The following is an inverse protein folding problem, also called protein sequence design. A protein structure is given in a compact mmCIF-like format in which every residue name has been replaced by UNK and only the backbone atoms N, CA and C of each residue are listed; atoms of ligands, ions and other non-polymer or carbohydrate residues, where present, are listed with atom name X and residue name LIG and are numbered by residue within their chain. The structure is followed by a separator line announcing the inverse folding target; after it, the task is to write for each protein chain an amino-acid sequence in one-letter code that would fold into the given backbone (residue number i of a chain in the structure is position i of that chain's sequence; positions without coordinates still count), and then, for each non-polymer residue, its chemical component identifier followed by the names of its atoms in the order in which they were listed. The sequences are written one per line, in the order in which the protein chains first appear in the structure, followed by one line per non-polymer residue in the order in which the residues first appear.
data_IF_139312111641
#
_entry.id   IF_139312111641
#
_cell.length_a   1.000
_cell.length_b   1.000
_cell.length_c   1.000
_cell.angle_alpha   90.00
_cell.angle_beta   90.00
_cell.angle_gamma   90.00
#
_symmetry.space_group_name_H-M   'P 1'
#
loop_
_entity.id
_entity.type
_entity.pdbx_description
1 polymer ?
#
# COMPACT_ATOMS: atom_id res chain seq x y z
N UNK A 1 -17.50 0.54 14.82
CA UNK A 1 -16.11 -0.32 15.48
C UNK A 1 -15.46 -0.13 15.07
N UNK A 2 -14.15 -0.72 14.98
CA UNK A 2 -12.84 0.01 14.91
C UNK A 2 -12.69 -1.00 13.26
N UNK A 3 -11.70 -0.82 12.68
CA UNK A 3 -11.56 -1.27 11.77
C UNK A 3 -10.78 -2.86 11.60
N UNK A 4 -10.38 -3.69 10.47
CA UNK A 4 -9.64 -4.64 10.87
C UNK A 4 -8.41 -4.32 10.07
N UNK A 5 -7.13 -5.41 9.93
CA UNK A 5 -6.63 -5.66 9.08
C UNK A 5 -6.97 -7.03 8.00
N UNK A 6 -6.86 -6.49 6.69
CA UNK A 6 -7.14 -7.32 5.64
C UNK A 6 -5.79 -7.54 5.39
N UNK A 7 -4.75 -9.00 5.52
CA UNK A 7 -3.96 -9.57 4.86
C UNK A 7 -4.56 -10.29 3.51
N UNK A 8 -3.73 -9.53 2.43
CA UNK A 8 -3.81 -10.43 0.86
C UNK A 8 -2.27 -10.83 0.63
N UNK A 9 -2.56 -12.09 -0.14
CA UNK A 9 -1.22 -13.07 -0.32
C UNK A 9 -1.37 -12.95 -2.00
N UNK A 10 -0.26 -12.20 -2.95
CA UNK A 10 -0.51 -11.96 -4.28
C UNK A 10 0.70 -12.55 -4.75
N UNK A 11 0.70 -13.48 -5.95
CA UNK A 11 1.94 -13.72 -6.72
C UNK A 11 2.15 -13.87 -8.41
N UNK A 12 2.80 -13.15 -8.35
CA UNK A 12 2.84 -13.00 -10.31
C UNK A 12 3.39 -14.16 -10.86
N UNK A 13 3.08 -14.89 -11.48
CA UNK A 13 3.30 -16.51 -11.69
C UNK A 13 3.08 -16.26 -13.46
N UNK A 14 3.23 -15.09 -14.14
CA UNK A 14 3.45 -15.14 -15.72
C UNK A 14 3.87 -15.46 -16.27
N UNK A 15 5.12 -15.73 -15.65
CA UNK A 15 6.43 -16.17 -17.02
C UNK A 15 6.44 -17.39 -17.51
N UNK A 16 6.56 -17.47 -19.10
CA UNK A 16 6.58 -18.58 -19.25
C UNK A 16 7.36 -18.21 -20.92
N UNK A 17 7.64 -19.51 -21.51
CA UNK A 17 8.08 -19.73 -22.76
C UNK A 17 7.69 -20.89 -23.11
N UNK A 18 8.36 -21.83 -24.14
CA UNK A 18 7.97 -22.85 -24.92
C UNK A 18 7.78 -24.14 -24.52
N UNK A 19 8.82 -24.23 -23.57
CA UNK A 19 9.03 -25.14 -22.14
C UNK A 19 7.91 -25.69 -20.94
N UNK A 20 7.39 -24.54 -20.29
CA UNK A 20 6.91 -24.00 -19.48
C UNK A 20 6.47 -22.95 -18.80
N UNK A 21 6.14 -22.91 -17.41
CA UNK A 21 5.68 -21.60 -16.78
C UNK A 21 6.56 -22.15 -15.39
N UNK A 22 6.98 -21.09 -14.61
CA UNK A 22 7.85 -20.80 -13.16
C UNK A 22 6.90 -21.95 -12.25
N UNK A 23 6.32 -23.31 -12.63
CA UNK A 23 5.55 -23.75 -11.69
C UNK A 23 6.04 -24.63 -10.29
N UNK A 24 7.68 -24.55 -10.48
CA UNK A 24 8.44 -25.15 -9.33
C UNK A 24 8.16 -23.89 -8.39
N UNK A 25 8.37 -22.96 -8.79
CA UNK A 25 7.84 -21.80 -7.49
C UNK A 25 6.71 -21.54 -7.27
N UNK A 26 5.88 -21.88 -8.05
CA UNK A 26 4.28 -21.78 -7.41
C UNK A 26 4.05 -22.73 -6.17
N UNK A 27 4.51 -23.94 -6.30
CA UNK A 27 4.18 -25.03 -5.82
C UNK A 27 5.43 -24.99 -4.26
N UNK A 28 5.91 -24.11 -4.89
CA UNK A 28 6.52 -23.70 -3.07
C UNK A 28 6.27 -22.92 -2.53
N UNK A 29 5.46 -21.70 -3.52
CA UNK A 29 4.75 -21.10 -2.49
C UNK A 29 3.38 -21.54 -1.79
N UNK A 30 2.96 -22.49 -2.86
CA UNK A 30 1.59 -23.33 -2.14
C UNK A 30 2.29 -23.53 -0.96
N UNK A 31 2.95 -24.85 -1.04
CA UNK A 31 3.19 -25.33 0.30
C UNK A 31 4.44 -24.18 1.68
N UNK A 32 4.78 -22.82 1.45
CA UNK A 32 4.89 -22.22 2.19
C UNK A 32 3.58 -21.28 2.89
N UNK A 33 2.97 -21.13 1.75
CA UNK A 33 1.53 -20.35 2.30
C UNK A 33 0.02 -20.96 2.64
N UNK A 34 -0.15 -21.94 2.12
CA UNK A 34 -1.46 -23.12 2.21
C UNK A 34 -1.82 -23.40 3.56
N UNK A 35 -0.40 -24.13 3.97
CA UNK A 35 -0.44 -24.81 5.29
C UNK A 35 -1.29 -23.73 6.43
N UNK A 36 -1.00 -22.69 6.06
CA UNK A 36 -1.81 -21.48 7.34
C UNK A 36 -3.10 -20.84 6.35
N UNK A 37 -3.71 -21.76 6.12
CA UNK A 37 -5.43 -21.56 5.37
C UNK A 37 -5.17 -19.98 4.71
N UNK A 38 -4.05 -19.25 4.03
CA UNK A 38 -4.12 -18.32 3.57
C UNK A 38 -4.58 -18.35 1.83
N UNK A 39 -4.92 -17.89 1.23
CA UNK A 39 -5.62 -17.65 -0.40
C UNK A 39 -4.83 -17.09 -0.98
N UNK A 40 -4.03 -17.60 -2.10
CA UNK A 40 -3.07 -16.63 -2.96
C UNK A 40 -3.73 -16.35 -4.19
N UNK A 41 -3.86 -15.17 -4.64
CA UNK A 41 -4.15 -14.22 -6.01
C UNK A 41 -3.16 -14.76 -6.39
N UNK A 42 -3.25 -15.59 -7.83
CA UNK A 42 -2.26 -16.24 -8.59
C UNK A 42 -2.34 -14.94 -9.84
N UNK A 43 -1.13 -14.09 -10.60
CA UNK A 43 -1.51 -13.54 -11.62
C UNK A 43 -0.85 -13.82 -12.71
N UNK A 44 -1.49 -14.24 -13.99
CA UNK A 44 -1.40 -15.50 -14.71
C UNK A 44 -1.60 -14.57 -16.18
N UNK A 45 -0.96 -14.92 -17.01
CA UNK A 45 -1.16 -14.38 -18.50
C UNK A 45 -1.64 -15.76 -19.73
N UNK A 46 -2.55 -15.39 -20.77
CA UNK A 46 -2.66 -16.23 -21.76
C UNK A 46 -1.39 -17.42 -22.05
N UNK A 47 -0.33 -16.66 -21.60
CA UNK A 47 0.95 -17.82 -22.17
C UNK A 47 0.76 -18.91 -20.86
N UNK A 48 1.16 -18.19 -19.55
CA UNK A 48 1.10 -18.75 -18.88
C UNK A 48 0.06 -19.56 -17.66
N UNK A 49 -1.62 -19.45 -18.35
CA UNK A 49 -2.48 -20.51 -17.96
C UNK A 49 -2.59 -22.10 -18.20
N UNK A 50 -2.45 -22.31 -19.27
CA UNK A 50 -2.61 -23.78 -20.01
C UNK A 50 -1.26 -24.38 -18.97
N UNK A 51 -0.40 -24.45 -18.39
CA UNK A 51 0.28 -24.74 -17.83
C UNK A 51 0.08 -25.16 -16.27
N UNK A 52 -0.74 -24.06 -15.95
CA UNK A 52 -1.18 -23.53 -14.48
C UNK A 52 -2.62 -24.09 -14.05
N UNK A 53 -3.45 -24.53 -15.30
CA UNK A 53 -4.54 -24.55 -15.22
C UNK A 53 -4.91 -25.76 -13.65
N UNK A 54 -4.22 -27.25 -13.90
CA UNK A 54 -4.73 -28.29 -12.75
C UNK A 54 -4.42 -27.81 -11.70
N UNK A 55 -3.46 -27.18 -11.37
CA UNK A 55 -2.69 -26.69 -10.13
C UNK A 55 -3.48 -25.80 -9.39
N UNK A 56 -3.73 -24.57 -10.34
CA UNK A 56 -4.40 -23.23 -9.34
C UNK A 56 -6.15 -23.90 -9.58
N UNK A 57 -6.79 -24.86 -10.29
CA UNK A 57 -7.93 -25.38 -9.85
C UNK A 57 -8.19 -26.07 -8.93
N UNK A 58 -7.26 -26.69 -8.67
CA UNK A 58 -7.52 -27.51 -6.97
C UNK A 58 -7.18 -26.63 -5.85
N UNK A 59 -6.32 -25.74 -5.95
CA UNK A 59 -5.56 -24.60 -4.52
C UNK A 59 -7.52 -23.59 -4.60
N UNK A 60 -7.87 -23.17 -5.62
CA UNK A 60 -9.24 -22.68 -5.87
C UNK A 60 -10.13 -23.41 -4.74
N UNK A 61 -10.18 -24.84 -5.33
CA UNK A 61 -11.38 -25.56 -5.08
C UNK A 61 -11.00 -25.97 -2.92
N UNK A 62 -9.54 -25.97 -2.95
CA UNK A 62 -9.41 -25.91 -1.49
C UNK A 62 -8.98 -25.36 -0.32
N UNK A 63 -8.43 -23.90 -1.10
CA UNK A 63 -7.63 -22.59 -0.54
C UNK A 63 -8.93 -21.51 -0.91
N UNK A 64 -9.58 -21.50 -1.93
CA UNK A 64 -10.29 -20.21 -2.61
C UNK A 64 -9.04 -19.42 -3.04
N UNK A 65 -7.78 -19.69 -3.27
CA UNK A 65 -7.06 -19.30 -4.27
C UNK A 65 -8.28 -18.22 -5.77
N UNK A 66 -7.69 -17.06 -5.66
CA UNK A 66 -8.29 -16.35 -7.28
C UNK A 66 -7.29 -16.08 -8.69
N UNK A 67 -7.78 -15.37 -9.20
CA UNK A 67 -6.93 -15.31 -10.55
C UNK A 67 -7.00 -13.65 -10.38
N UNK A 68 -6.10 -13.42 -11.32
CA UNK A 68 -5.71 -11.48 -11.95
C UNK A 68 -5.25 -11.60 -13.51
N UNK A 69 -5.51 -11.01 -14.27
CA UNK A 69 -5.17 -10.94 -15.42
C UNK A 69 -3.97 -10.55 -15.39
N UNK A 70 -2.95 -11.11 -15.85
CA UNK A 70 -1.19 -10.26 -16.22
C UNK A 70 -1.43 -9.47 -17.54
N UNK A 71 -1.53 -8.09 -17.61
CA UNK A 71 -1.26 -7.29 -18.81
C UNK A 71 0.44 -7.15 -18.76
N UNK A 72 1.59 -8.22 -18.94
CA UNK A 72 2.94 -7.74 -19.14
C UNK A 72 3.66 -7.71 -20.40
N UNK A 73 2.33 -8.27 -21.26
CA UNK A 73 3.02 -8.51 -22.38
C UNK A 73 1.80 -7.71 -23.17
N UNK A 74 1.89 -6.20 -23.69
CA UNK A 74 1.06 -5.22 -24.08
C UNK A 74 1.84 -5.11 -25.93
N UNK A 75 1.35 -5.66 -26.83
CA UNK A 75 1.43 -5.34 -28.22
C UNK A 75 1.63 -3.45 -28.42
N UNK A 76 2.66 -3.51 -29.40
CA UNK A 76 2.69 -2.17 -29.74
C UNK A 76 1.47 -1.12 -29.90
N UNK A 77 0.53 -2.26 -31.07
CA UNK A 77 -0.78 -2.33 -31.72
C UNK A 77 -1.94 -1.39 -30.93
N UNK A 78 -1.91 -2.26 -29.45
CA UNK A 78 -2.90 -2.09 -28.86
C UNK A 78 -2.73 -0.79 -27.89
N UNK A 79 -1.38 -0.52 -27.80
CA UNK A 79 -1.15 0.61 -26.67
C UNK A 79 -1.51 2.25 -27.77
N UNK A 80 -2.08 2.35 -28.78
CA UNK A 80 -2.13 3.23 -30.08
C UNK A 80 -3.21 4.07 -29.52
N UNK A 81 -4.61 3.09 -29.15
CA UNK A 81 -5.87 3.85 -28.42
C UNK A 81 -6.23 2.94 -27.43
N UNK A 82 -7.46 3.88 -26.95
CA UNK A 82 -8.10 2.99 -25.32
C UNK A 82 -9.06 2.14 -26.11
N UNK A 83 -9.46 1.84 -27.36
CA UNK A 83 -10.24 0.90 -28.11
C UNK A 83 -9.73 -0.03 -28.55
N UNK A 84 -8.34 -0.06 -29.45
CA UNK A 84 -7.24 -0.75 -29.17
C UNK A 84 -7.16 -1.64 -28.05
N UNK A 85 -6.29 -0.89 -26.99
CA UNK A 85 -6.48 -1.81 -25.60
C UNK A 85 -7.21 -2.47 -24.91
N UNK A 86 -8.81 -2.22 -25.20
CA UNK A 86 -10.04 -2.77 -24.68
C UNK A 86 -10.03 -4.12 -25.11
N UNK A 87 -10.27 -4.24 -26.50
CA UNK A 87 -9.96 -5.29 -27.55
C UNK A 87 -9.01 -6.20 -27.26
N UNK A 88 -7.45 -5.75 -27.01
CA UNK A 88 -6.65 -6.58 -26.11
C UNK A 88 -6.97 -7.24 -25.14
N UNK A 89 -7.39 -6.59 -23.98
CA UNK A 89 -7.73 -7.06 -22.88
C UNK A 89 -8.41 -7.97 -22.97
N UNK A 90 -9.57 -7.83 -23.15
CA UNK A 90 -11.19 -8.77 -23.60
C UNK A 90 -10.72 -10.05 -24.49
N UNK A 91 -9.55 -9.91 -25.32
CA UNK A 91 -8.81 -11.19 -26.05
C UNK A 91 -8.15 -11.93 -24.99
N UNK A 92 -7.06 -11.46 -23.75
CA UNK A 92 -6.25 -12.07 -23.06
C UNK A 92 -7.45 -12.27 -21.75
N UNK A 93 -8.19 -11.67 -21.53
CA UNK A 93 -9.40 -12.23 -20.31
C UNK A 93 -10.34 -13.16 -20.96
N UNK A 94 -10.54 -13.98 -22.56
CA UNK A 94 -11.02 -14.59 -22.75
C UNK A 94 -10.75 -16.12 -23.31
N UNK A 95 -9.28 -15.72 -23.10
CA UNK A 95 -8.20 -16.72 -23.21
C UNK A 95 -7.76 -17.56 -22.34
N UNK A 96 -7.84 -16.32 -21.18
CA UNK A 96 -7.46 -16.96 -19.72
C UNK A 96 -8.47 -17.67 -18.80
N UNK A 97 -9.73 -17.32 -19.48
CA UNK A 97 -11.01 -17.68 -18.71
C UNK A 97 -11.29 -19.05 -19.91
N UNK A 98 -10.99 -19.59 -20.86
CA UNK A 98 -10.79 -20.92 -20.64
C UNK A 98 -10.49 -21.83 -20.52
N UNK A 99 -9.75 -21.58 -19.36
CA UNK A 99 -8.94 -22.33 -18.47
C UNK A 99 -8.94 -22.24 -17.13
N UNK A 100 -9.80 -21.37 -16.65
CA UNK A 100 -9.80 -21.15 -15.27
C UNK A 100 -11.62 -20.07 -15.73
N UNK A 101 -13.05 -20.94 -15.61
CA UNK A 101 -13.92 -20.10 -16.39
C UNK A 101 -14.65 -19.91 -15.19
N UNK A 102 -14.22 -20.36 -14.03
CA UNK A 102 -14.88 -19.94 -12.17
C UNK A 102 -14.37 -18.63 -12.32
N UNK A 103 -13.56 -17.57 -12.36
CA UNK A 103 -12.57 -16.55 -11.72
C UNK A 103 -13.45 -15.36 -12.56
N UNK A 104 -13.63 -14.65 -12.42
CA UNK A 104 -14.40 -13.42 -12.75
C UNK A 104 -13.04 -12.55 -13.83
N UNK A 105 -12.26 -12.91 -13.11
CA UNK A 105 -10.87 -11.84 -14.14
C UNK A 105 -11.01 -10.17 -14.20
N UNK A 106 -11.61 -9.81 -13.09
CA UNK A 106 -11.71 -8.48 -12.88
C UNK A 106 -10.91 -8.00 -11.89
N UNK A 107 -9.45 -8.27 -11.74
CA UNK A 107 -8.50 -7.52 -11.12
C UNK A 107 -7.18 -7.89 -11.93
N UNK A 108 -6.47 -6.62 -12.69
CA UNK A 108 -5.41 -6.58 -13.71
C UNK A 108 -4.47 -6.51 -12.80
N UNK A 109 -2.81 -7.18 -12.77
CA UNK A 109 -1.76 -7.05 -12.47
C UNK A 109 -1.12 -6.74 -14.07
N UNK A 110 0.31 -5.31 -13.69
CA UNK A 110 0.59 -4.81 -14.65
C UNK A 110 0.32 -3.91 -15.16
N UNK A 111 0.87 -3.08 -15.97
CA UNK A 111 0.42 -1.70 -16.66
C UNK A 111 -0.04 -0.75 -16.30
N UNK A 112 0.11 -0.72 -14.77
CA UNK A 112 -0.76 0.42 -14.01
C UNK A 112 0.12 1.86 -14.59
N UNK A 113 1.77 1.72 -15.02
CA UNK A 113 2.06 2.73 -15.82
C UNK A 113 1.26 3.51 -16.68
N UNK A 114 0.56 2.92 -17.46
CA UNK A 114 -0.16 3.40 -18.60
C UNK A 114 -1.40 3.44 -18.32
N UNK A 115 -1.84 5.00 -18.47
CA UNK A 115 -3.02 5.95 -18.97
C UNK A 115 -4.09 5.15 -19.79
N UNK A 116 -3.75 4.88 -21.22
CA UNK A 116 -4.90 3.64 -21.89
C UNK A 116 -4.83 2.38 -21.58
N UNK A 117 -4.14 2.02 -20.55
CA UNK A 117 -4.46 0.82 -20.16
C UNK A 117 -5.54 0.82 -18.91
N UNK A 118 -5.48 1.94 -18.05
CA UNK A 118 -6.19 2.04 -16.53
C UNK A 118 -7.16 2.62 -17.43
N UNK A 119 -7.59 3.67 -18.47
CA UNK A 119 -8.91 4.15 -19.04
C UNK A 119 -9.63 2.78 -19.55
N UNK A 120 -9.09 1.41 -20.29
CA UNK A 120 -9.79 0.23 -20.75
C UNK A 120 -9.95 -0.11 -20.22
N UNK A 121 -9.32 -0.09 -18.50
CA UNK A 121 -9.46 -1.13 -17.53
C UNK A 121 -10.59 -0.80 -17.07
N UNK A 122 -11.33 0.99 -16.58
CA UNK A 122 -11.80 1.17 -15.79
C UNK A 122 -13.40 0.87 -17.10
N UNK A 123 -13.47 1.17 -18.45
CA UNK A 123 -14.41 0.94 -19.32
C UNK A 123 -14.91 -0.37 -19.58
N UNK A 124 -13.67 -1.01 -19.24
CA UNK A 124 -14.71 -2.74 -19.29
C UNK A 124 -14.63 -2.89 -17.91
N UNK A 125 -14.85 -2.41 -17.04
CA UNK A 125 -15.27 -2.87 -15.38
C UNK A 125 -14.65 -3.13 -14.17
N UNK A 126 -12.95 -3.35 -14.88
CA UNK A 126 -12.11 -3.93 -13.74
C UNK A 126 -12.44 -3.19 -12.47
N UNK A 127 -12.24 -3.87 -11.83
CA UNK A 127 -12.78 -3.61 -9.89
C UNK A 127 -11.73 -3.03 -9.21
N UNK A 128 -10.14 -4.06 -9.97
CA UNK A 128 -8.57 -3.18 -9.19
C UNK A 128 -7.74 -3.27 -10.33
N UNK A 129 -6.57 -2.96 -9.95
CA UNK A 129 -5.35 -2.61 -10.82
C UNK A 129 -3.65 -2.88 -9.52
N UNK A 130 -3.21 -4.30 -9.83
CA UNK A 130 -2.10 -4.38 -8.63
C UNK A 130 -0.89 -4.15 -9.23
N UNK A 131 0.16 -3.79 -8.75
CA UNK A 131 1.34 -2.93 -8.89
C UNK A 131 2.05 -1.71 -8.58
N UNK A 132 1.43 -0.52 -7.66
CA UNK A 132 1.77 0.22 -7.65
C UNK A 132 2.86 0.63 -6.39
N UNK A 133 4.04 1.23 -5.86
CA UNK A 133 5.19 0.90 -5.42
C UNK A 133 5.26 2.74 -4.86
N UNK A 134 4.72 2.32 -3.70
CA UNK A 134 4.70 3.76 -2.97
C UNK A 134 6.03 4.22 -2.79
N UNK A 135 6.15 5.83 -2.90
CA UNK A 135 7.46 6.25 -2.87
C UNK A 135 8.61 6.29 -3.61
N UNK A 136 8.62 5.18 -4.74
CA UNK A 136 9.30 4.04 -5.32
C UNK A 136 9.57 5.22 -6.67
N UNK A 137 11.02 5.24 -7.25
CA UNK A 137 11.30 5.73 -8.66
C UNK A 137 12.41 4.84 -9.30
N UNK A 138 12.24 5.13 -10.39
CA UNK A 138 12.79 4.40 -11.39
C UNK A 138 13.53 2.94 -11.47
N UNK A 139 13.00 1.98 -10.34
CA UNK A 139 12.86 0.82 -9.94
C UNK A 139 12.32 0.07 -11.25
N UNK A 140 12.91 -0.74 -11.82
CA UNK A 140 12.65 -2.29 -12.91
C UNK A 140 11.41 -0.95 -13.58
N UNK A 141 12.16 0.21 -14.14
CA UNK A 141 11.02 1.51 -14.93
C UNK A 141 9.83 1.86 -14.21
N UNK A 142 9.47 1.34 -13.07
CA UNK A 142 8.54 2.17 -12.77
C UNK A 142 8.92 3.20 -11.43
N UNK A 143 7.78 4.36 -11.70
CA UNK A 143 7.98 5.18 -10.60
C UNK A 143 6.51 5.83 -10.28
N UNK A 144 6.61 5.50 -8.72
CA UNK A 144 4.97 5.70 -8.39
C UNK A 144 5.26 6.51 -7.06
N UNK A 145 6.48 7.04 -6.96
CA UNK A 145 6.03 8.38 -5.78
C UNK A 145 5.04 9.31 -6.34
N UNK A 146 4.01 9.60 -4.93
CA UNK A 146 3.32 10.33 -4.86
C UNK A 146 1.67 9.59 -4.95
N UNK A 147 1.42 8.49 -5.20
CA UNK A 147 0.44 7.91 -4.64
C UNK A 147 0.24 7.01 -3.90
N UNK A 148 -1.14 7.11 -3.22
CA UNK A 148 -1.09 6.52 -2.06
C UNK A 148 -0.83 5.03 -1.57
N UNK A 149 -0.29 4.89 0.01
CA UNK A 149 -0.81 3.57 0.11
C UNK A 149 -1.14 2.68 0.46
N UNK A 150 -1.61 1.19 0.39
CA UNK A 150 -2.45 0.50 0.76
C UNK A 150 -3.71 0.77 -0.16
N UNK A 151 -4.95 0.25 -0.57
CA UNK A 151 -5.77 0.73 -1.30
C UNK A 151 -6.31 2.16 -1.35
N UNK A 152 -6.64 2.42 -2.68
CA UNK A 152 -7.12 3.66 -2.88
C UNK A 152 -8.14 3.59 -4.33
N UNK A 153 -9.00 4.70 -4.96
CA UNK A 153 -10.30 4.43 -6.16
C UNK A 153 -8.97 5.23 -6.43
N UNK A 154 -8.51 4.99 -8.13
CA UNK A 154 -7.53 5.73 -8.66
C UNK A 154 -8.10 6.30 -9.83
N UNK A 155 -7.79 7.76 -9.86
CA UNK A 155 -7.81 8.56 -10.91
C UNK A 155 -7.26 8.22 -12.53
N UNK A 156 -8.25 7.72 -13.30
CA UNK A 156 -6.99 7.19 -14.68
C UNK A 156 -6.93 8.11 -15.23
N UNK A 157 -6.98 9.66 -14.70
CA UNK A 157 -6.37 10.27 -16.00
C UNK A 157 -5.20 10.88 -15.23
N UNK A 158 -5.02 10.20 -14.01
CA UNK A 158 -3.87 10.76 -13.02
C UNK A 158 -3.51 9.89 -11.54
N UNK A 159 -2.82 8.30 -12.75
CA UNK A 159 -2.66 7.49 -11.61
C UNK A 159 -2.28 7.61 -10.10
N UNK A 160 -1.56 8.35 -10.00
CA UNK A 160 -0.77 9.00 -9.24
C UNK A 160 -1.95 9.27 -7.85
N UNK A 161 -3.17 9.93 -7.80
CA UNK A 161 -4.31 10.99 -7.29
C UNK A 161 -5.16 9.52 -6.91
N UNK A 162 -5.59 9.98 -5.59
CA UNK A 162 -6.97 9.23 -5.39
C UNK A 162 -7.58 9.89 -6.64
N UNK A 163 -8.69 8.94 -6.61
CA UNK A 163 -10.22 9.42 -7.53
C UNK A 163 -10.96 10.72 -7.09
N UNK A 164 -11.44 11.61 -7.31
CA UNK A 164 -12.34 12.90 -6.91
C UNK A 164 -13.82 12.46 -7.37
N UNK A 165 -14.04 11.54 -8.17
CA UNK A 165 -15.55 11.41 -8.61
C UNK A 165 -15.84 9.84 -8.04
N UNK A 166 -16.90 9.26 -8.25
CA UNK A 166 -17.22 7.92 -8.04
C UNK A 166 -16.52 7.22 -9.19
N UNK A 167 -15.82 6.29 -8.79
CA UNK A 167 -15.02 5.63 -9.57
C UNK A 167 -14.59 4.28 -8.82
N UNK A 168 -14.58 3.00 -9.91
CA UNK A 168 -14.70 1.93 -9.32
C UNK A 168 -13.25 1.25 -9.51
N UNK A 169 -12.06 1.36 -10.33
CA UNK A 169 -10.86 1.07 -10.19
C UNK A 169 -9.86 1.38 -9.22
N UNK A 170 -9.93 0.23 -8.53
CA UNK A 170 -9.21 0.57 -6.87
C UNK A 170 -7.50 0.16 -7.52
N UNK A 171 -6.63 1.22 -7.38
CA UNK A 171 -5.11 1.39 -7.00
C UNK A 171 -5.03 0.03 -5.90
N UNK A 172 -3.76 -0.60 -6.36
CA UNK A 172 -3.90 -1.91 -4.89
C UNK A 172 -1.91 -1.72 -4.78
N UNK A 173 -1.09 -1.67 -3.80
CA UNK A 173 0.33 -1.67 -3.75
C UNK A 173 0.75 -3.38 -3.98
N UNK A 174 1.90 -3.18 -4.79
CA UNK A 174 2.76 -4.22 -5.26
C UNK A 174 3.14 -5.44 -4.13
N UNK A 175 3.61 -4.21 -2.79
CA UNK A 175 3.54 -4.89 -2.01
C UNK A 175 3.87 -4.19 -0.59
N UNK A 176 3.09 -4.23 0.31
CA UNK A 176 3.18 -3.04 1.62
C UNK A 176 4.98 -2.76 1.80
N UNK A 177 4.88 -1.50 2.77
CA UNK A 177 6.11 -0.98 2.97
C UNK A 177 6.22 -0.50 4.32
N UNK A 178 7.21 -0.55 5.15
CA UNK A 178 7.61 0.35 6.41
C UNK A 178 7.48 1.77 5.96
N UNK A 179 6.30 2.37 6.48
CA UNK A 179 6.22 3.59 5.86
C UNK A 179 7.08 5.05 6.39
N UNK A 180 7.88 4.52 7.74
CA UNK A 180 8.77 5.54 8.17
C UNK A 180 9.67 4.96 7.66
N UNK A 181 10.48 3.99 7.59
CA UNK A 181 11.86 3.72 7.28
C UNK A 181 11.90 3.99 5.20
N UNK A 182 10.87 3.81 4.65
CA UNK A 182 10.52 4.19 3.26
C UNK A 182 10.75 5.82 2.47
N UNK A 183 10.05 6.30 4.09
CA UNK A 183 10.33 7.79 3.54
C UNK A 183 11.53 8.10 3.95
N UNK A 184 12.08 8.12 5.21
CA UNK A 184 12.97 8.86 5.78
C UNK A 184 15.02 8.42 4.73
N UNK A 185 14.45 7.09 4.22
CA UNK A 185 15.40 6.47 3.94
C UNK A 185 15.48 6.54 2.63
N UNK A 186 14.69 7.16 1.81
CA UNK A 186 14.53 7.06 -0.04
C UNK A 186 14.71 6.19 -0.42
N UNK A 187 14.66 5.11 -0.08
CA UNK A 187 14.42 3.58 -0.58
C UNK A 187 13.20 3.11 -0.27
N UNK A 188 12.34 3.03 -0.81
CA UNK A 188 11.50 2.41 -0.46
C UNK A 188 11.02 0.54 -0.62
N UNK A 189 12.05 -0.02 -1.90
CA UNK A 189 12.43 -1.01 -1.62
C UNK A 189 12.87 -1.96 -0.91
N UNK A 190 13.49 -1.67 -0.36
CA UNK A 190 14.37 -1.85 1.30
C UNK A 190 13.64 -2.80 2.29
N UNK A 191 12.54 -1.61 2.21
CA UNK A 191 11.80 -1.68 3.70
C UNK A 191 10.12 -2.30 3.15
N UNK A 192 10.60 -3.18 2.63
CA UNK A 192 8.53 -4.28 2.40
C UNK A 192 8.59 -5.32 2.71
N UNK A 193 7.15 -6.07 2.43
CA UNK A 193 7.35 -6.92 2.49
C UNK A 193 7.25 -7.98 1.82
N UNK A 194 8.23 -7.71 0.59
CA UNK A 194 8.76 -8.41 -0.17
C UNK A 194 10.16 -9.37 0.28
N UNK A 195 10.09 -10.82 0.74
CA UNK A 195 10.99 -11.85 1.27
C UNK A 195 12.36 -11.40 0.67
N UNK A 196 12.53 -11.15 -0.94
CA UNK A 196 13.97 -11.37 -1.23
C UNK A 196 14.42 -10.07 -1.14
N UNK A 197 13.72 -8.33 -1.11
CA UNK A 197 14.52 -7.25 -0.78
C UNK A 197 14.66 -7.39 0.86
N UNK A 198 13.78 -7.73 2.22
CA UNK A 198 14.60 -8.32 3.30
C UNK A 198 15.48 -8.87 3.33
N UNK A 199 15.76 -10.14 2.51
CA UNK A 199 16.76 -11.20 2.78
C UNK A 199 17.96 -10.40 2.26
N UNK A 200 17.71 -10.01 1.04
CA UNK A 200 19.35 -9.26 0.44
C UNK A 200 19.83 -8.30 1.13
N UNK A 201 18.95 -7.73 1.91
CA UNK A 201 19.11 -6.14 2.87
C UNK A 201 19.83 -6.38 4.20
N UNK A 202 19.58 -8.35 4.53
CA UNK A 202 20.11 -8.47 5.96
C UNK A 202 19.01 -8.25 6.97
N UNK A 203 17.80 -7.67 6.75
CA UNK A 203 16.76 -7.43 7.74
C UNK A 203 15.93 -8.19 8.15
N UNK A 204 15.74 -9.53 7.56
CA UNK A 204 15.27 -11.01 7.49
C UNK A 204 16.50 -12.23 7.31
N UNK A 205 16.22 -13.25 8.27
CA UNK A 205 17.22 -14.42 7.19
C UNK A 205 15.90 -15.53 7.69
N UNK A 206 16.20 -16.83 7.57
CA UNK A 206 15.42 -17.89 7.70
C UNK A 206 15.18 -18.22 9.02
N UNK A 207 16.09 -17.18 10.01
CA UNK A 207 16.09 -18.17 11.24
C UNK A 207 15.21 -16.61 12.11
N UNK A 208 15.88 -15.33 11.56
CA UNK A 208 14.97 -13.99 12.38
C UNK A 208 14.14 -13.80 11.37
N UNK A 209 13.18 -13.00 12.06
CA UNK A 209 12.03 -12.45 11.21
C UNK A 209 11.61 -11.65 11.92
N UNK A 210 12.37 -11.05 13.08
CA UNK A 210 11.86 -9.71 13.84
C UNK A 210 11.73 -8.69 13.23
N UNK A 211 12.25 -8.49 12.53
CA UNK A 211 12.06 -6.42 11.28
C UNK A 211 10.66 -7.07 10.95
N UNK A 212 10.48 -8.17 10.33
CA UNK A 212 9.01 -8.28 9.61
C UNK A 212 7.44 -8.08 10.77
N UNK A 213 7.91 -9.21 11.84
CA UNK A 213 6.60 -8.98 13.39
C UNK A 213 6.64 -7.57 13.35
N UNK A 214 7.59 -6.73 13.53
CA UNK A 214 7.37 -5.13 14.28
C UNK A 214 6.80 -4.27 12.82
N UNK A 215 7.07 -4.94 11.81
CA UNK A 215 6.85 -4.14 10.96
C UNK A 215 5.15 -4.30 10.73
N UNK A 216 4.99 -5.59 10.42
CA UNK A 216 2.83 -5.78 10.58
C UNK A 216 2.53 -6.01 11.97
N UNK A 217 2.91 -5.66 13.22
CA UNK A 217 2.11 -5.03 14.39
C UNK A 217 2.12 -3.23 14.12
N UNK A 218 2.98 -2.71 13.27
CA UNK A 218 3.21 -1.22 12.87
C UNK A 218 1.77 -1.16 12.56
N UNK A 219 1.19 -2.00 11.21
CA UNK A 219 0.10 -1.91 10.54
C UNK A 219 -0.98 -2.23 11.48
N UNK A 220 -1.04 -3.40 12.17
CA UNK A 220 -1.82 -4.12 12.93
C UNK A 220 -2.51 -2.94 14.06
N UNK A 221 -1.26 -2.14 14.32
CA UNK A 221 -1.89 -1.12 15.59
C UNK A 221 -2.37 0.10 15.03
N UNK A 222 -2.18 0.47 13.75
CA UNK A 222 -3.35 1.39 13.40
C UNK A 222 -4.62 1.27 13.41
N UNK A 223 -5.17 -0.16 13.36
CA UNK A 223 -6.26 -0.89 12.96
C UNK A 223 -7.00 0.13 13.98
N UNK A 224 -7.03 0.01 15.23
CA UNK A 224 -7.16 0.84 16.17
C UNK A 224 -7.41 2.84 16.14
N UNK A 225 -7.03 3.26 15.28
CA UNK A 225 -7.04 4.47 14.73
C UNK A 225 -8.66 4.57 13.29
N UNK A 226 -8.81 3.65 12.87
CA UNK A 226 -9.06 3.71 11.49
C UNK A 226 -10.46 3.16 11.82
N UNK A 227 -11.70 4.02 11.03
CA UNK A 227 -12.57 3.15 11.24
C UNK A 227 -13.13 2.22 10.16
N UNK A 228 -12.33 2.40 9.30
CA UNK A 228 -12.56 1.49 8.02
C UNK A 228 -11.22 0.70 7.86
N UNK A 229 -10.86 -0.61 7.01
CA UNK A 229 -10.20 -1.54 7.56
C UNK A 229 -8.76 -1.14 6.79
N UNK A 230 -7.63 -1.52 7.40
CA UNK A 230 -5.89 -1.26 7.12
C UNK A 230 -5.59 -2.46 5.74
N UNK A 231 -5.30 -2.45 4.59
CA UNK A 231 -4.57 -3.63 3.61
C UNK A 231 -3.32 -3.78 3.84
N UNK A 232 -3.06 -4.55 4.09
CA UNK A 232 -1.48 -5.21 4.07
C UNK A 232 -1.54 -6.19 3.09
N UNK A 233 -0.38 -5.60 1.43
CA UNK A 233 -0.31 -6.60 0.98
C UNK A 233 0.67 -7.48 0.71
N UNK A 234 0.76 -8.55 1.01
CA UNK A 234 2.30 -9.79 1.02
C UNK A 234 2.18 -10.10 -0.60
N UNK A 235 3.14 -10.08 -1.25
CA UNK A 235 3.50 -10.25 -2.30
C UNK A 235 4.63 -11.67 -2.23
N UNK A 236 5.13 -12.31 -3.31
CA UNK A 236 6.20 -13.11 -3.74
C UNK A 236 5.98 -13.25 -5.62
N UNK A 237 7.09 -13.63 -6.05
CA UNK A 237 7.04 -13.74 -7.41
C UNK A 237 7.19 -15.10 -7.28
N UNK A 238 6.43 -15.71 -7.96
CA UNK A 238 6.59 -17.63 -8.36
C UNK A 238 8.27 -17.52 -9.36
N UNK A 239 8.75 -16.92 -10.39
CA UNK A 239 9.79 -16.81 -10.91
C UNK A 239 11.13 -16.48 -9.57
N UNK A 240 11.19 -16.20 -8.37
CA UNK A 240 11.94 -15.36 -7.56
C UNK A 240 12.36 -17.00 -7.21
N UNK A 241 11.25 -17.85 -6.97
CA UNK A 241 11.19 -19.41 -6.08
C UNK A 241 11.32 -20.25 -6.62
N UNK A 242 12.15 -20.42 -8.07
CA UNK A 242 12.61 -21.50 -8.52
C UNK A 242 13.99 -21.06 -9.36
N UNK A 243 14.59 -21.75 -9.76
CA UNK A 243 15.75 -22.07 -10.22
C UNK A 243 15.64 -22.77 -11.62
N UNK A 244 15.14 -22.27 -12.74
CA UNK A 244 15.25 -23.02 -13.57
C UNK A 244 15.81 -22.11 -14.90
N UNK A 245 16.18 -23.32 -16.47
CA UNK A 245 16.44 -22.55 -17.62
C UNK A 245 15.84 -21.33 -17.55
N UNK A 246 14.31 -21.36 -17.41
CA UNK A 246 13.43 -20.35 -17.53
C UNK A 246 13.76 -19.00 -16.55
N UNK A 247 13.96 -19.44 -15.31
CA UNK A 247 14.01 -18.39 -14.31
C UNK A 247 15.52 -19.08 -13.44
N UNK A 248 16.46 -17.87 -14.03
CA UNK A 248 17.80 -18.08 -13.65
C UNK A 248 17.94 -16.61 -12.65
N UNK A 249 17.58 -16.18 -12.22
CA UNK A 249 18.14 -14.75 -11.18
C UNK A 249 18.09 -15.13 -9.84
N UNK A 250 17.41 -15.90 -9.27
CA UNK A 250 17.90 -16.92 -8.32
C UNK A 250 17.89 -18.44 -7.92
N UNK A 251 19.48 -18.23 -6.46
CA UNK A 251 19.08 -19.44 -6.26
C UNK A 251 18.34 -20.59 -6.06
N UNK A 252 18.22 -22.15 -5.52
CA UNK A 252 17.40 -22.71 -4.95
C UNK A 252 17.10 -22.40 -3.67
N UNK A 253 18.34 -22.30 -3.54
CA UNK A 253 18.71 -21.93 -1.74
C UNK A 253 18.01 -20.68 -1.55
N UNK A 254 18.02 -19.53 -2.13
CA UNK A 254 17.21 -18.06 -1.99
C UNK A 254 15.84 -18.29 -2.16
N UNK A 255 15.28 -19.33 -2.83
CA UNK A 255 14.25 -19.78 -2.75
C UNK A 255 13.09 -20.24 -1.75
N UNK A 256 14.12 -21.52 -1.11
CA UNK A 256 14.08 -22.21 0.04
C UNK A 256 14.28 -20.89 1.19
N UNK A 257 15.37 -20.03 1.32
CA UNK A 257 15.08 -19.33 2.42
C UNK A 257 13.79 -18.46 2.49
N UNK A 258 13.47 -17.66 1.42
CA UNK A 258 12.12 -17.37 1.06
C UNK A 258 11.04 -17.68 1.58
N UNK A 259 10.92 -18.99 1.18
CA UNK A 259 9.52 -19.80 1.64
C UNK A 259 9.76 -19.68 3.27
N UNK A 260 11.07 -20.10 3.88
CA UNK A 260 11.16 -20.38 5.45
C UNK A 260 10.74 -18.71 6.49
N UNK A 261 11.38 -17.76 5.27
CA UNK A 261 11.08 -16.47 6.09
C UNK A 261 9.41 -16.18 6.19
N UNK A 262 8.78 -16.47 4.64
CA UNK A 262 7.48 -16.65 4.81
C UNK A 262 6.52 -17.54 6.02
N UNK A 263 7.03 -18.65 6.03
CA UNK A 263 6.47 -18.94 6.77
C UNK A 263 6.07 -18.83 8.00
N UNK A 264 7.63 -18.82 8.77
CA UNK A 264 7.63 -17.95 10.17
C UNK A 264 7.01 -16.76 9.81
N UNK A 265 6.68 -15.82 8.98
CA UNK A 265 6.20 -14.69 9.32
C UNK A 265 4.21 -14.97 8.90
N UNK A 266 4.00 -16.03 8.57
CA UNK A 266 2.70 -15.80 8.23
C UNK A 266 2.02 -17.24 9.78
N UNK A 267 3.17 -17.37 10.12
CA UNK A 267 2.93 -18.39 11.48
C UNK A 267 2.76 -17.60 12.57
N UNK A 268 3.39 -16.13 12.44
CA UNK A 268 3.34 -14.73 13.41
C UNK A 268 1.83 -14.26 12.93
N UNK A 269 1.75 -13.85 12.08
CA UNK A 269 0.69 -13.15 11.42
C UNK A 269 -0.80 -13.85 11.98
N UNK A 270 -0.61 -15.06 11.82
CA UNK A 270 -1.85 -15.55 12.27
C UNK A 270 -2.46 -15.61 13.82
N UNK A 271 -1.35 -15.11 14.53
CA UNK A 271 -1.30 -15.33 16.26
C UNK A 271 -2.23 -13.63 16.27
N UNK A 272 -1.94 -12.87 15.32
CA UNK A 272 -2.93 -11.50 15.58
C UNK A 272 -3.82 -11.32 15.60
N UNK A 273 -4.83 -11.02 16.58
CA UNK A 273 -5.94 -10.59 16.43
C UNK A 273 -6.91 -9.63 16.10
N UNK A 274 -7.90 -9.93 15.32
CA UNK A 274 -8.42 -8.88 14.45
C UNK A 274 -7.98 -9.15 13.04
N UNK A 275 -7.36 -10.08 12.11
CA UNK A 275 -7.09 -10.01 11.26
C UNK A 275 -7.37 -11.07 10.38
N UNK A 276 -8.06 -10.51 9.28
CA UNK A 276 -8.74 -11.07 8.27
C UNK A 276 -7.96 -11.64 6.79
N UNK A 277 -8.40 -12.78 6.28
CA UNK A 277 -7.27 -13.27 5.29
C UNK A 277 -7.85 -13.57 3.78
N UNK A 278 -8.02 -12.82 2.96
CA UNK A 278 -8.87 -12.77 1.60
C UNK A 278 -7.81 -12.72 0.55
N UNK A 279 -8.49 -13.36 -0.26
CA UNK A 279 -7.71 -12.93 -1.91
C UNK A 279 -8.00 -11.29 -2.16
N UNK A 280 -7.31 -11.35 -3.25
CA UNK A 280 -7.17 -9.67 -3.70
C UNK A 280 -9.03 -9.84 -4.28
N UNK A 281 -9.68 -10.32 -5.20
CA UNK A 281 -11.19 -10.13 -5.63
C UNK A 281 -11.94 -9.65 -4.30
N UNK A 282 -11.93 -10.60 -3.00
CA UNK A 282 -12.28 -10.39 -2.22
C UNK A 282 -11.88 -9.09 -1.27
N UNK A 283 -11.00 -8.87 -1.28
CA UNK A 283 -10.23 -7.67 -0.34
C UNK A 283 -10.89 -6.86 -1.71
N UNK A 284 -10.91 -6.46 -2.90
CA UNK A 284 -11.08 -5.48 -3.52
C UNK A 284 -12.43 -5.20 -3.06
N UNK A 285 -13.55 -6.38 -3.04
CA UNK A 285 -14.96 -6.08 -3.20
C UNK A 285 -15.08 -5.56 -1.45
N UNK A 286 -14.70 -6.17 -0.78
CA UNK A 286 -14.46 -5.52 0.84
C UNK A 286 -14.09 -4.03 1.01
N UNK A 287 -12.97 -3.74 0.19
CA UNK A 287 -13.25 -2.18 0.04
C UNK A 287 -13.94 -1.67 -0.50
N UNK A 288 -14.51 -1.36 -1.50
CA UNK A 288 -15.99 -1.01 -2.28
C UNK A 288 -17.25 -1.03 -1.31
N UNK A 289 -17.01 -2.01 -0.84
CA UNK A 289 -18.53 -1.96 0.49
C UNK A 289 -18.44 -1.32 1.49
N UNK A 290 -17.06 -0.93 2.10
CA UNK A 290 -16.58 -0.36 2.87
C UNK A 290 -16.59 1.20 2.40
N UNK A 291 -16.13 1.41 1.53
CA UNK A 291 -15.73 3.00 1.02
C UNK A 291 -16.66 2.65 -0.16
N UNK A 292 -18.53 3.17 -0.24
CA UNK A 292 -18.87 2.88 -1.87
C UNK A 292 -18.80 4.38 -2.51
N UNK A 293 -18.25 5.74 -1.93
CA UNK A 293 -18.02 7.27 -2.07
C UNK A 293 -17.15 7.98 -2.59
N UNK A 294 -15.94 7.56 -1.70
CA UNK A 294 -14.80 8.34 -2.14
C UNK A 294 -13.53 7.02 -1.04
N UNK A 295 -12.35 7.40 -1.47
CA UNK A 295 -11.09 6.98 -0.75
C UNK A 295 -11.09 7.75 1.05
N UNK A 296 -11.32 6.47 2.39
CA UNK A 296 -11.14 7.49 3.56
C UNK A 296 -9.75 7.79 3.61
N UNK A 297 -9.97 8.87 4.86
CA UNK A 297 -8.81 9.61 5.78
C UNK A 297 -8.47 7.92 6.29
N UNK A 298 -7.10 7.90 5.80
CA UNK A 298 -6.02 6.78 6.94
C UNK A 298 -5.39 7.10 7.23
N UNK A 299 -5.32 7.01 8.97
CA UNK A 299 -3.93 7.11 9.23
C UNK A 299 -3.36 6.30 9.71
N UNK A 300 -1.68 6.34 10.00
CA UNK A 300 -0.83 5.50 10.26
C UNK A 300 0.42 6.38 11.00
N UNK A 301 0.68 5.49 12.26
CA UNK A 301 1.78 5.87 12.90
C UNK A 301 2.38 4.48 13.29
N UNK A 302 3.89 4.90 12.70
CA UNK A 302 5.36 4.31 12.95
C UNK A 302 6.08 4.50 13.93
N UNK A 303 6.46 3.88 14.57
CA UNK A 303 7.72 4.02 15.29
C UNK A 303 8.79 3.07 14.54
N UNK A 304 10.21 3.70 14.49
CA UNK A 304 11.69 3.57 13.81
C UNK A 304 11.36 2.01 14.50
N UNK A 305 12.04 0.84 13.43
CA UNK A 305 12.12 -0.18 14.02
C UNK A 305 13.45 -0.46 14.04
N UNK A 306 13.93 -1.02 15.41
CA UNK A 306 15.42 -0.76 15.45
C UNK A 306 16.17 -1.93 14.76
N UNK A 307 16.93 -1.89 14.02
CA UNK A 307 17.67 -2.42 12.86
C UNK A 307 19.30 -2.78 13.40
N UNK A 308 19.73 -3.49 14.31
CA UNK A 308 21.25 -3.69 14.64
C UNK A 308 22.24 -3.86 12.99
N UNK A 309 23.33 -2.62 12.98
CA UNK A 309 24.03 -2.56 12.12
C UNK A 309 24.78 -3.43 11.49
N UNK A 310 25.13 -4.25 12.22
CA UNK A 310 25.97 -5.57 12.11
C UNK A 310 24.84 -6.65 10.91
N UNK A 311 23.85 -6.24 11.32
CA UNK A 311 23.00 -7.54 10.21
C UNK A 311 22.66 -6.76 8.92
N UNK A 312 23.27 -5.54 8.39
CA UNK A 312 22.79 -4.99 7.06
C UNK A 312 23.88 -5.68 6.20
N UNK A 313 23.19 -5.68 4.87
CA UNK A 313 24.21 -5.94 3.86
C UNK A 313 24.44 -4.70 3.27
N UNK A 314 25.89 -4.20 3.78
CA UNK A 314 25.97 -3.02 2.96
C UNK A 314 26.41 -2.50 1.28
N UNK A 315 26.62 -3.65 0.57
CA UNK A 315 26.93 -3.49 -0.96
C UNK A 315 25.33 -3.09 -1.34
N UNK A 316 23.78 -3.84 -0.37
CA UNK A 316 22.63 -3.66 -0.91
C UNK A 316 22.52 -2.53 -0.68
N UNK A 317 22.51 -1.78 0.60
CA UNK A 317 22.25 -0.40 1.54
C UNK A 317 23.11 0.36 0.66
N UNK A 318 23.93 0.33 -0.29
CA UNK A 318 24.79 1.33 -0.67
C UNK A 318 23.99 2.76 -0.88
N UNK A 319 24.26 3.78 -0.49
CA UNK A 319 24.04 5.28 -0.83
C UNK A 319 22.47 5.67 -0.05
N UNK A 320 22.13 4.13 1.00
CA UNK A 320 20.48 4.80 1.41
C UNK A 320 21.14 4.55 2.85
N UNK A 321 20.93 5.59 3.81
CA UNK A 321 20.98 5.78 5.34
C UNK A 321 20.13 5.15 5.98
N UNK A 322 20.54 5.02 7.34
CA UNK A 322 20.76 3.20 8.00
C UNK A 322 19.37 3.64 8.93
N UNK A 323 19.58 5.28 9.77
CA UNK A 323 18.59 5.52 10.78
C UNK A 323 19.43 5.39 12.01
N UNK A 324 18.68 5.74 12.97
CA UNK A 324 17.52 5.39 13.44
C UNK A 324 16.67 6.75 12.78
N UNK A 325 15.40 6.84 12.95
CA UNK A 325 14.38 7.72 12.32
C UNK A 325 13.31 7.92 13.71
N UNK A 326 13.09 9.48 13.37
CA UNK A 326 12.14 9.57 14.28
C UNK A 326 10.70 9.23 14.14
N UNK A 327 10.52 9.11 15.05
CA UNK A 327 8.50 8.28 14.57
C UNK A 327 7.75 9.69 13.77
N UNK A 328 7.20 8.88 13.52
CA UNK A 328 6.39 9.33 12.11
C UNK A 328 4.31 9.28 11.42
N UNK A 329 4.15 10.44 12.01
CA UNK A 329 3.08 9.95 11.56
C UNK A 329 2.33 10.20 10.28
N UNK A 330 1.41 9.36 9.34
CA UNK A 330 1.23 9.79 8.16
C UNK A 330 -0.55 9.92 7.88
N UNK A 331 -0.71 10.52 7.16
CA UNK A 331 -2.23 10.86 6.97
C UNK A 331 -2.60 10.94 5.32
N UNK A 332 -3.38 10.19 4.63
CA UNK A 332 -3.92 10.28 3.36
C UNK A 332 -5.34 10.44 3.83
N UNK A 333 -6.65 11.13 2.43
CA UNK A 333 -7.69 10.84 1.94
C UNK A 333 -7.66 11.23 1.10
N UNK A 334 -8.67 11.50 0.27
CA UNK A 334 -8.84 11.53 -1.30
C UNK A 334 -8.29 12.64 -1.66
N UNK A 335 -8.03 14.16 -0.90
CA UNK A 335 -7.95 15.27 -1.21
C UNK A 335 -6.22 15.88 -1.14
N UNK A 336 -5.51 15.00 -0.20
CA UNK A 336 -3.90 14.70 0.13
C UNK A 336 -3.12 13.83 0.86
N UNK A 337 -2.07 13.67 0.66
CA UNK A 337 -1.04 12.80 1.69
C UNK A 337 -0.48 14.11 2.84
N UNK A 338 0.11 13.83 4.01
CA UNK A 338 0.93 14.13 4.71
C UNK A 338 1.77 13.41 5.06
N UNK A 339 2.68 14.01 5.79
CA UNK A 339 3.60 13.04 7.07
C UNK A 339 4.18 13.95 8.11
N UNK A 340 4.24 13.80 9.06
CA UNK A 340 4.91 14.51 10.26
C UNK A 340 5.69 13.63 11.00
N UNK A 341 6.42 14.55 11.23
CA UNK A 341 7.72 14.20 12.14
C UNK A 341 7.54 14.04 13.52
N UNK A 342 8.02 13.26 14.94
CA UNK A 342 7.58 13.32 15.93
C UNK A 342 8.31 14.91 16.21
N UNK A 343 7.25 15.42 17.15
CA UNK A 343 7.17 17.04 17.60
C UNK A 343 6.98 18.37 16.48
N UNK A 344 7.12 18.19 15.48
CA UNK A 344 6.08 19.46 14.21
C UNK A 344 4.93 19.29 14.07
N UNK A 345 4.29 20.43 14.30
CA UNK A 345 3.20 20.75 14.22
C UNK A 345 2.88 20.66 12.31
N UNK A 346 3.16 21.04 11.86
CA UNK A 346 3.53 20.88 10.09
C UNK A 346 3.67 19.91 9.72
N UNK A 347 3.34 19.39 8.50
CA UNK A 347 3.93 17.97 8.28
C UNK A 347 5.25 18.62 7.28
N UNK A 348 5.92 17.67 7.19
CA UNK A 348 7.35 17.77 6.84
C UNK A 348 7.35 17.19 4.96
N UNK A 349 6.31 16.50 4.61
CA UNK A 349 5.90 16.24 3.50
C UNK A 349 4.26 16.59 3.32
N UNK A 350 3.56 17.66 2.17
CA UNK A 350 2.21 17.57 2.07
C UNK A 350 2.33 17.01 0.26
N UNK A 351 1.25 16.33 0.32
CA UNK A 351 0.93 16.04 -1.66
C UNK A 351 -0.36 16.72 -1.59
N UNK A 352 -0.31 17.43 -2.55
CA UNK A 352 -2.10 17.95 -2.36
C UNK A 352 -2.63 17.74 -4.16
N UNK A 353 -3.75 16.54 -3.94
CA UNK A 353 -4.13 16.25 -5.13
C UNK A 353 -5.04 17.11 -5.62
N UNK A 354 -5.43 17.85 -4.97
CA UNK A 354 -6.52 18.83 -5.62
C UNK A 354 -6.17 19.90 -6.34
N UNK A 355 -4.73 20.28 -5.96
CA UNK A 355 -3.78 21.81 -7.30
C UNK A 355 -2.58 21.33 -7.01
N UNK A 356 -2.10 20.42 -6.48
CA UNK A 356 -0.47 19.97 -6.89
C UNK A 356 -0.28 19.40 -8.24
N UNK A 357 0.90 19.44 -8.44
CA UNK A 357 1.54 19.55 -10.18
C UNK A 357 1.94 18.08 -10.11
N UNK A 358 1.13 16.86 -10.72
CA UNK A 358 1.82 15.68 -11.61
C UNK A 358 3.24 15.39 -11.46
N UNK A 359 4.08 16.29 -12.22
CA UNK A 359 5.33 15.96 -12.19
C UNK A 359 6.03 16.81 -11.12
N UNK A 360 5.61 17.09 -10.18
CA UNK A 360 6.34 17.30 -8.88
C UNK A 360 6.07 16.18 -7.86
N UNK A 361 5.30 14.99 -8.24
CA UNK A 361 3.89 13.75 -7.43
C UNK A 361 3.57 15.04 -6.28
N UNK A 362 3.01 15.69 -6.93
CA UNK A 362 1.91 16.76 -5.90
C UNK A 362 2.69 17.24 -4.37
N UNK A 363 4.18 17.34 -4.71
CA UNK A 363 4.70 17.85 -3.41
C UNK A 363 4.04 19.35 -3.30
N UNK A 364 3.72 19.46 -2.44
CA UNK A 364 3.75 20.99 -2.01
C UNK A 364 5.56 21.61 -2.04
N UNK A 365 5.98 22.61 -2.20
CA UNK A 365 6.94 23.01 -1.98
C UNK A 365 7.44 23.95 -0.83
N UNK A 366 5.87 24.57 -0.63
CA UNK A 366 6.29 25.43 0.29
C UNK A 366 5.28 25.20 1.49
N UNK A 367 5.47 24.76 2.30
CA UNK A 367 4.59 24.20 3.35
C UNK A 367 4.92 24.99 4.47
N UNK A 368 3.23 25.94 4.45
CA UNK A 368 2.97 26.90 5.59
C UNK A 368 3.49 26.94 7.06
N UNK A 369 3.82 27.32 7.97
CA UNK A 369 4.01 27.25 9.21
C UNK A 369 2.94 26.92 10.10
N UNK A 370 3.00 26.33 10.88
CA UNK A 370 1.95 26.30 11.97
C UNK A 370 2.21 27.15 13.10
N UNK A 371 1.80 28.23 13.56
CA UNK A 371 2.31 29.32 14.85
C UNK A 371 1.48 28.84 15.67
N UNK A 372 1.62 28.41 16.55
CA UNK A 372 0.80 28.24 18.03
C UNK A 372 0.60 29.86 18.68
N UNK A 373 -0.49 29.73 18.91
CA UNK A 373 -0.58 31.23 19.47
C UNK A 373 -1.10 30.94 21.39
N UNK A 374 -1.95 30.17 21.60
CA UNK A 374 -2.46 29.58 23.19
C UNK A 374 -2.85 28.07 23.46
N UNK A 375 -2.66 27.80 24.53
CA UNK A 375 -3.24 27.13 25.49
C UNK A 375 -3.91 27.43 26.19
N UNK A 376 -5.09 27.17 26.67
CA UNK A 376 -5.77 27.29 27.94
C UNK A 376 -6.41 25.91 28.79
N UNK A 377 -5.62 25.94 29.32
CA UNK A 377 -5.93 24.42 30.11
C UNK A 377 -6.89 24.56 31.31
N UNK A 378 -7.32 23.96 31.32
CA UNK A 378 -8.67 23.54 32.84
C UNK A 378 -8.86 22.04 33.50
N UNK A 379 -9.19 21.98 34.32
CA UNK A 379 -9.46 20.57 34.80
C UNK A 379 -10.20 20.13 33.77
N UNK A 380 -10.83 20.25 33.06
CA UNK A 380 -11.67 19.45 32.12
C UNK A 380 -11.57 19.98 30.77
N UNK A 381 -11.28 21.30 30.43
CA UNK A 381 -10.85 21.56 28.86
C UNK A 381 -9.47 21.84 28.30
N UNK A 382 -9.17 21.41 27.39
CA UNK A 382 -8.05 22.10 26.83
C UNK A 382 -8.34 22.96 25.22
N UNK A 383 -8.17 24.31 25.10
CA UNK A 383 -8.50 25.14 24.51
C UNK A 383 -7.16 25.32 23.80
N UNK A 384 -7.05 24.82 22.63
CA UNK A 384 -5.66 25.63 21.23
C UNK A 384 -6.21 26.41 20.47
N UNK A 385 -5.04 27.61 20.62
CA UNK A 385 -5.46 28.74 18.72
C UNK A 385 -4.17 28.19 19.01
N UNK A 386 -4.46 28.60 17.18
CA UNK A 386 -3.17 28.35 16.53
C UNK A 386 -3.52 29.38 14.98
N UNK A 387 -2.75 29.64 14.14
CA UNK A 387 -2.92 30.46 12.83
C UNK A 387 -1.97 29.48 12.33
N UNK A 388 -2.58 29.98 10.74
CA UNK A 388 -1.61 29.77 9.38
C UNK A 388 -1.61 30.37 8.39
N UNK A 389 -0.53 30.99 7.76
CA UNK A 389 -0.46 32.00 7.04
C UNK A 389 -0.08 31.55 5.56
N UNK A 390 -1.31 31.59 4.26
CA UNK A 390 -0.94 30.64 3.11
C UNK A 390 -0.98 31.15 2.37
N UNK A 391 -0.16 30.75 1.12
CA UNK A 391 -0.06 31.85 -0.26
C UNK A 391 -1.39 31.45 -1.18
N UNK A 392 -1.78 30.41 -0.40
CA UNK A 392 -3.32 29.74 -1.43
C UNK A 392 -3.96 28.37 -0.79
N UNK A 393 -5.03 28.28 -1.13
CA UNK A 393 -5.86 27.56 -0.60
C UNK A 393 -5.36 25.83 -1.23
N UNK A 394 -5.36 25.03 -0.20
CA UNK A 394 -5.01 23.64 -0.42
C UNK A 394 -5.50 22.73 0.50
N UNK A 395 -5.76 21.38 0.99
CA UNK A 395 -5.91 20.72 1.62
C UNK A 395 -4.30 20.70 2.37
N UNK A 396 -4.94 21.10 4.24
CA UNK A 396 -4.13 20.56 5.07
C UNK A 396 -4.49 20.03 6.33
N UNK A 397 -3.44 20.09 7.44
CA UNK A 397 -3.51 19.12 8.41
C UNK A 397 -2.42 19.56 9.71
N UNK A 398 -2.50 19.58 11.05
CA UNK A 398 -1.89 19.91 11.59
C UNK A 398 -1.81 18.88 13.09
N UNK A 399 -0.78 18.32 13.53
CA UNK A 399 -0.46 17.88 14.69
C UNK A 399 0.04 17.97 15.64
N UNK A 400 -0.47 17.98 17.15
CA UNK A 400 -0.37 18.44 18.42
C UNK A 400 0.42 16.86 19.10
N UNK A 401 1.83 17.19 19.73
CA UNK A 401 2.25 15.92 20.32
C UNK A 401 2.20 16.22 21.87
N UNK A 402 1.77 14.89 22.31
CA UNK A 402 1.35 14.27 24.15
C UNK A 402 -0.04 14.05 24.31
N UNK A 403 0.13 13.17 25.10
CA UNK A 403 -1.47 12.83 25.21
C UNK A 403 -2.35 13.10 25.37
N UNK A 404 -3.07 13.01 24.10
CA UNK A 404 -4.56 13.57 24.41
C UNK A 404 -5.86 12.71 24.60
N UNK A 405 -5.31 11.01 24.63
CA UNK A 405 -6.16 10.00 25.18
C UNK A 405 -7.74 10.49 26.12
N UNK A 406 -7.60 11.37 26.92
CA UNK A 406 -8.43 11.58 28.20
C UNK A 406 -9.48 12.83 27.44
N UNK A 407 -9.52 13.00 26.30
CA UNK A 407 -10.32 14.09 26.11
C UNK A 407 -10.93 13.58 24.19
N UNK A 408 -11.61 14.26 23.78
CA UNK A 408 -12.03 14.37 22.72
C UNK A 408 -12.76 15.68 22.46
N UNK A 409 -12.69 16.12 20.84
CA UNK A 409 -12.99 17.45 20.29
C UNK A 409 -14.41 17.46 20.49
N UNK A 410 -14.60 19.18 21.56
CA UNK A 410 -16.04 18.94 21.56
C UNK A 410 -16.60 20.41 20.73
N UNK A 411 -15.29 21.23 20.30
CA UNK A 411 -15.64 22.01 19.39
C UNK A 411 -14.61 22.67 18.15
N UNK A 412 -14.88 22.80 17.33
CA UNK A 412 -13.60 23.22 16.82
C UNK A 412 -14.34 23.47 14.97
N UNK A 413 -14.31 24.93 14.69
CA UNK A 413 -14.70 25.46 13.25
C UNK A 413 -13.70 25.02 12.29
N UNK A 414 -14.34 24.59 10.59
CA UNK A 414 -13.10 24.62 9.90
C UNK A 414 -12.51 22.88 9.91
N UNK A 415 -12.67 22.08 11.75
CA UNK A 415 -12.30 21.03 11.61
C UNK A 415 -13.05 20.20 10.32
N UNK A 416 -12.59 19.53 9.42
CA UNK A 416 -13.13 18.54 8.73
C UNK A 416 -13.35 17.15 9.12
N UNK A 417 -11.70 16.96 9.71
CA UNK A 417 -11.83 15.17 10.47
C UNK A 417 -10.69 15.76 11.64
N UNK A 418 -10.31 14.57 12.79
CA UNK A 418 -9.78 15.00 13.63
C UNK A 418 -9.04 13.60 14.42
N UNK A 419 -8.11 12.40 14.77
CA UNK A 419 -7.86 11.81 15.26
C UNK A 419 -6.87 11.86 16.46
N UNK A 420 -7.24 11.42 17.47
CA UNK A 420 -6.02 10.79 18.91
C UNK A 420 -5.08 9.60 18.19
N UNK A 421 -3.77 9.72 18.20
CA UNK A 421 -3.48 8.45 18.10
C UNK A 421 -2.56 8.30 19.07
N UNK A 422 -3.19 7.33 19.84
CA UNK A 422 -2.48 6.47 21.10
C UNK A 422 -1.78 7.39 21.96
N UNK A 423 -1.15 7.42 22.95
CA UNK A 423 -0.54 8.71 23.80
C UNK A 423 0.43 9.74 23.23
N UNK A 424 0.43 9.45 21.96
CA UNK A 424 1.58 10.18 21.22
C UNK A 424 1.23 11.88 20.84
N UNK A 425 0.21 11.74 19.75
CA UNK A 425 -0.70 13.54 19.51
C UNK A 425 -2.18 13.41 19.30
N UNK A 426 -2.35 14.66 18.88
CA UNK A 426 -3.86 14.39 18.22
C UNK A 426 -3.43 15.58 16.64
N UNK A 427 -4.33 15.17 15.71
CA UNK A 427 -4.07 15.16 14.31
C UNK A 427 -5.12 16.05 14.70
N UNK A 428 -5.57 17.36 13.54
CA UNK A 428 -6.74 17.93 12.68
C UNK A 428 -6.34 18.14 11.27
N UNK A 429 -7.48 18.00 10.23
CA UNK A 429 -7.82 17.83 9.48
C UNK A 429 -8.54 19.10 9.04
N UNK A 430 -8.28 20.32 8.19
CA UNK A 430 -8.75 20.89 7.47
C UNK A 430 -8.42 22.04 6.14
N UNK A 431 -9.00 22.81 5.33
CA UNK A 431 -8.55 23.16 4.10
C UNK A 431 -8.04 24.86 4.83
N UNK A 432 -7.11 25.05 4.09
CA UNK A 432 -6.43 26.45 4.25
C UNK A 432 -7.15 27.42 3.49
N UNK A 433 -7.46 28.73 3.42
CA UNK A 433 -7.61 29.54 2.35
C UNK A 433 -6.39 30.50 2.35
N UNK A 434 -6.20 30.90 1.08
CA UNK A 434 -5.50 31.95 0.86
C UNK A 434 -5.70 33.15 2.19
N UNK A 435 -4.15 33.55 2.10
CA UNK A 435 -4.28 34.44 3.55
C UNK A 435 -3.85 34.11 4.74
N UNK A 436 -4.47 34.92 6.04
CA UNK A 436 -4.56 34.19 7.12
C UNK A 436 -5.43 33.19 7.44
N UNK A 437 -5.22 32.10 8.09
CA UNK A 437 -6.42 30.85 8.66
C UNK A 437 -6.56 31.25 10.08
N UNK A 438 -7.53 31.36 10.76
CA UNK A 438 -7.40 31.37 12.29
C UNK A 438 -8.20 29.94 12.77
N UNK A 439 -7.43 29.29 13.91
CA UNK A 439 -7.96 28.06 14.18
C UNK A 439 -8.48 27.91 15.91
N UNK A 440 -9.43 28.08 16.52
CA UNK A 440 -9.69 27.52 17.83
C UNK A 440 -10.45 26.62 17.77
N UNK A 441 -9.81 25.33 18.60
CA UNK A 441 -10.50 23.79 19.13
C UNK A 441 -10.55 23.89 20.73
N UNK A 442 -11.64 22.91 21.20
CA UNK A 442 -11.84 23.27 22.70
C UNK A 442 -11.79 21.49 22.61
N UNK A 443 -11.07 20.70 23.33
CA UNK A 443 -10.95 19.63 23.52
C UNK A 443 -11.76 19.18 25.09
N UNK A 444 -12.70 18.54 25.08
CA UNK A 444 -13.57 17.98 26.56
C UNK A 444 -12.70 16.75 27.11
N UNK A 445 -12.76 16.69 28.03
CA UNK A 445 -12.49 15.54 28.91
C UNK A 445 -14.06 14.53 28.87
N UNK A 446 -13.22 13.18 28.70
CA UNK A 446 -14.33 11.87 28.26
C UNK A 446 -15.05 11.91 29.82
#
# INVERSE_FOLDING_TARGET
MSGRLIFTFVSLADRFDENGAATYGMQRLHLAVHKHDIPITWIVSSGSAPFQKEMITEWHEIYQDEIALSLSKIPTEASRSVEAMKRHIESERDKVAEFFPWSKLNIAGSGHQSEIVLKALEELGFDGIWGFCWEQIEVDNITDRGCPWGFYYLDPDNRLAPSRKPRKLVGIEWTSRDLCKAHHSGNPCIYSSDPNDVIRAGLCSYSDIEYWKRFIDAYHSNVLYNQNDIYFIQQQESHEMECSPLCGTYTDEDGKEAAQVLDNFLTYVKTLPHVEFMNLSQAVENYKKENPNSVPGTFMYFEDIPLPPEKHNLDYFRGTPLGPWPDTFLFFDRDCQMIFIRGQFQPECLRNYVGGKPEDYFAETHIPPVQFISEKKTARTIELEFKIDSERAMPFGTCFWRDYRPYFLSEGVGILDYKIIRKELIFFRFDLKRGENFFSVKLSRK
#
